data_IF_031953469908
#
_entry.id   IF_031953469908
#
_cell.length_a   1.000
_cell.length_b   1.000
_cell.length_c   1.000
_cell.angle_alpha   90.00
_cell.angle_beta   90.00
_cell.angle_gamma   90.00
#
_symmetry.space_group_name_H-M   'P 1'
#
loop_
_entity.id
_entity.type
_entity.pdbx_description
1 polymer ?
#
# COMPACT_ATOMS: atom_id res chain seq x y z
N UNK A 1 -9.64 16.61 -16.75
CA UNK A 1 -8.68 15.49 -16.08
C UNK A 1 -8.94 14.06 -16.94
N UNK A 2 -8.34 13.56 -17.52
CA UNK A 2 -9.41 11.98 -17.47
C UNK A 2 -8.94 11.35 -16.19
N UNK A 3 -10.13 10.52 -15.85
CA UNK A 3 -10.01 10.19 -14.13
C UNK A 3 -9.38 8.64 -14.97
N UNK A 4 -8.41 8.58 -14.07
CA UNK A 4 -7.35 7.14 -13.92
C UNK A 4 -8.34 6.04 -14.08
N UNK A 5 -7.72 4.70 -14.63
CA UNK A 5 -8.59 3.80 -15.06
C UNK A 5 -8.24 3.06 -13.39
N UNK A 6 -8.89 2.47 -13.02
CA UNK A 6 -9.44 1.64 -11.83
C UNK A 6 -8.49 0.72 -11.50
N UNK A 7 -7.41 0.42 -12.42
CA UNK A 7 -6.07 -0.32 -12.07
C UNK A 7 -4.79 0.83 -12.48
N UNK A 8 -5.27 1.59 -12.30
CA UNK A 8 -3.72 3.11 -12.35
C UNK A 8 -4.27 3.88 -10.87
N UNK A 9 -5.35 3.48 -10.74
CA UNK A 9 -6.08 3.99 -9.20
C UNK A 9 -5.13 3.44 -8.01
N UNK A 10 -5.52 1.77 -8.11
CA UNK A 10 -5.11 1.33 -7.40
C UNK A 10 -3.50 1.19 -6.91
N UNK A 11 -2.99 0.73 -8.38
CA UNK A 11 -1.34 0.91 -8.42
C UNK A 11 -0.81 2.17 -7.41
N UNK A 12 -1.51 3.24 -7.93
CA UNK A 12 -1.47 4.54 -7.10
C UNK A 12 -1.64 4.19 -5.48
N UNK A 13 -3.02 3.55 -4.90
CA UNK A 13 -2.83 3.36 -4.05
C UNK A 13 -2.15 2.12 -3.50
N UNK A 14 -1.77 1.55 -3.19
CA UNK A 14 -0.59 0.53 -3.20
C UNK A 14 0.62 0.74 -3.07
N UNK A 15 1.53 1.50 -4.00
CA UNK A 15 2.45 2.28 -4.09
C UNK A 15 2.38 3.03 -2.64
N UNK A 16 1.48 4.02 -2.53
CA UNK A 16 1.53 5.28 -1.44
C UNK A 16 1.71 3.98 0.00
N UNK A 17 0.44 3.29 -0.16
CA UNK A 17 0.78 2.29 1.38
C UNK A 17 2.19 1.65 1.88
N UNK A 18 2.53 1.13 0.40
CA UNK A 18 3.74 0.52 0.76
C UNK A 18 4.76 1.25 1.45
N UNK A 19 5.15 2.82 0.28
CA UNK A 19 6.04 3.80 1.01
C UNK A 19 5.68 4.28 2.06
N UNK A 20 4.52 5.06 2.54
CA UNK A 20 4.00 5.10 3.84
C UNK A 20 4.52 4.12 5.07
N UNK A 21 4.41 2.67 4.57
CA UNK A 21 4.63 1.66 5.61
C UNK A 21 6.50 1.29 6.00
N UNK A 22 6.99 2.01 4.60
CA UNK A 22 8.80 1.84 4.38
C UNK A 22 9.34 3.12 5.35
N UNK A 23 8.33 4.15 5.24
CA UNK A 23 9.19 5.39 5.75
C UNK A 23 8.31 5.82 7.23
N UNK A 24 7.24 5.00 7.63
CA UNK A 24 7.21 5.47 8.96
C UNK A 24 8.18 4.58 9.80
N UNK A 25 8.52 5.51 10.77
CA UNK A 25 9.64 5.83 12.16
C UNK A 25 8.38 5.83 13.17
N UNK A 26 7.61 4.76 13.57
CA UNK A 26 6.76 4.71 14.95
C UNK A 26 5.31 4.43 14.74
N UNK A 27 4.45 4.90 15.54
CA UNK A 27 2.83 5.22 14.96
C UNK A 27 2.63 6.01 14.17
N UNK A 28 1.74 5.14 12.94
CA UNK A 28 1.07 5.94 12.20
C UNK A 28 -0.31 5.38 11.62
N UNK A 29 -1.05 6.23 11.45
CA UNK A 29 -2.34 5.60 11.09
C UNK A 29 -2.81 5.62 9.52
N UNK A 30 -2.99 4.84 9.04
CA UNK A 30 -3.01 4.68 7.60
C UNK A 30 -4.88 3.85 7.48
N UNK A 31 -5.65 4.66 6.61
CA UNK A 31 -7.08 3.99 6.23
C UNK A 31 -7.25 3.39 4.80
N UNK A 32 -7.30 2.37 4.59
CA UNK A 32 -7.46 1.86 3.06
C UNK A 32 -8.83 1.23 3.26
N UNK A 33 -9.20 1.95 1.76
CA UNK A 33 -11.14 2.00 1.47
C UNK A 33 -11.07 1.14 0.53
N UNK A 34 -11.51 -0.74 0.63
CA UNK A 34 -11.78 -1.60 -0.27
C UNK A 34 -12.59 -2.00 0.39
N UNK A 35 -14.00 -1.78 -1.23
CA UNK A 35 -14.76 -2.74 -1.20
C UNK A 35 -15.71 -4.26 -1.08
N UNK A 36 -14.18 -4.62 -1.86
CA UNK A 36 -14.25 -6.15 -2.18
C UNK A 36 -13.54 -6.59 -1.13
N UNK A 37 -13.74 -7.64 -0.09
CA UNK A 37 -12.39 -8.42 0.62
C UNK A 37 -12.06 -9.28 0.29
N UNK A 38 -12.00 -10.16 -0.57
CA UNK A 38 -10.55 -10.77 -1.51
C UNK A 38 -9.96 -9.95 -2.16
N UNK A 39 -10.30 -9.03 -2.79
CA UNK A 39 -9.21 -8.10 -3.46
C UNK A 39 -7.99 -7.21 -2.30
N UNK A 40 -9.01 -7.10 -0.94
CA UNK A 40 -8.35 -6.37 0.05
C UNK A 40 -7.45 -7.63 0.30
N UNK A 41 -8.13 -8.87 0.86
CA UNK A 41 -6.68 -10.11 1.05
C UNK A 41 -5.95 -10.04 -0.32
N UNK A 42 -5.98 -10.02 -1.33
CA UNK A 42 -4.86 -10.39 -2.02
C UNK A 42 -3.97 -9.25 -2.18
N UNK A 43 -4.44 -8.32 -1.99
CA UNK A 43 -3.46 -6.75 -2.04
C UNK A 43 -3.03 -6.93 -0.59
N UNK A 44 -2.98 -7.42 0.42
CA UNK A 44 -2.40 -7.77 1.87
C UNK A 44 -1.14 -8.85 1.49
N UNK A 45 -1.63 -9.89 0.82
CA UNK A 45 -0.83 -10.93 0.47
C UNK A 45 0.28 -10.50 -0.55
N UNK A 46 -0.43 -9.46 -1.47
CA UNK A 46 1.10 -8.76 -2.55
C UNK A 46 1.76 -8.05 -1.49
N UNK A 47 1.13 -7.08 -1.05
CA UNK A 47 1.96 -5.89 0.20
C UNK A 47 2.85 -6.99 0.91
N UNK A 48 3.04 -8.17 1.59
CA UNK A 48 3.33 -8.98 2.10
C UNK A 48 5.15 -9.50 0.97
N UNK A 49 4.68 -9.78 0.05
CA UNK A 49 5.22 -10.34 -0.98
C UNK A 49 6.84 -9.07 -1.96
N UNK A 50 5.76 -7.81 -1.15
CA UNK A 50 6.65 -6.64 -1.98
C UNK A 50 7.41 -6.24 -0.73
N UNK A 51 7.37 -7.04 0.61
CA UNK A 51 8.15 -6.51 2.09
C UNK A 51 8.42 -7.56 2.63
N UNK A 52 9.84 -8.32 2.07
CA UNK A 52 10.24 -9.76 2.80
C UNK A 52 10.48 -9.51 4.07
N UNK A 53 11.16 -8.10 4.01
CA UNK A 53 12.52 -7.78 5.67
C UNK A 53 11.13 -7.46 6.19
N UNK A 54 10.11 -7.02 6.03
CA UNK A 54 9.15 -6.35 6.85
C UNK A 54 7.60 -7.80 7.21
N UNK A 55 7.69 -7.74 8.57
CA UNK A 55 7.01 -8.37 9.26
C UNK A 55 4.87 -8.02 9.18
N UNK A 56 4.32 -8.31 8.27
CA UNK A 56 2.94 -7.84 8.36
C UNK A 56 1.77 -8.74 9.78
N UNK A 57 1.83 -7.52 10.50
CA UNK A 57 0.52 -8.91 11.62
C UNK A 57 -0.51 -8.24 10.92
N UNK A 58 -1.59 -9.02 11.30
CA UNK A 58 -3.15 -9.22 10.67
C UNK A 58 -3.89 -9.43 12.14
N UNK A 59 -4.66 -8.73 12.74
CA UNK A 59 -5.63 -8.40 13.32
C UNK A 59 -7.48 -8.18 13.03
N UNK A 60 -7.68 -9.64 13.55
CA UNK A 60 -9.36 -9.15 13.02
C UNK A 60 -10.41 -8.64 14.06
N UNK A 61 -10.52 -7.72 14.40
CA UNK A 61 -11.45 -6.30 14.99
C UNK A 61 -13.00 -6.72 14.89
N UNK A 62 -12.79 -8.02 14.66
CA UNK A 62 -14.56 -8.51 14.27
C UNK A 62 -15.01 -9.30 15.60
N UNK A 63 -14.36 -9.89 16.25
CA UNK A 63 -14.27 -10.94 17.10
C UNK A 63 -15.12 -9.94 18.69
N UNK A 64 -15.60 -8.89 18.38
CA UNK A 64 -16.09 -8.04 19.78
C UNK A 64 -15.37 -7.37 20.55
N UNK A 65 -14.25 -7.63 20.84
CA UNK A 65 -13.23 -6.85 21.77
C UNK A 65 -13.08 -5.43 21.35
N UNK A 66 -14.00 -4.48 22.60
CA UNK A 66 -13.96 -3.06 22.22
C UNK A 66 -12.61 -2.07 22.28
N UNK A 67 -11.49 -2.79 23.06
CA UNK A 67 -10.01 -2.51 23.37
C UNK A 67 -9.54 -2.84 22.48
N UNK A 68 -9.19 -2.80 21.16
CA UNK A 68 -8.80 -3.38 19.66
C UNK A 68 -6.98 -2.77 20.04
N UNK A 69 -6.82 -1.71 20.94
CA UNK A 69 -5.32 -1.86 21.06
C UNK A 69 -4.55 -2.22 22.48
N UNK A 70 -5.55 -2.70 23.19
CA UNK A 70 -4.87 -3.25 24.41
C UNK A 70 -4.78 -4.66 23.95
N UNK A 71 -5.79 -5.40 23.02
CA UNK A 71 -5.37 -6.61 22.12
C UNK A 71 -4.47 -6.69 21.44
N UNK A 72 -4.04 -5.65 20.47
CA UNK A 72 -3.01 -5.58 19.37
C UNK A 72 -1.55 -5.91 20.39
N UNK A 73 -1.24 -4.73 21.40
CA UNK A 73 -0.39 -5.00 21.70
C UNK A 73 -0.20 -6.03 23.12
N UNK A 74 -1.01 -6.46 23.57
CA UNK A 74 -0.96 -8.29 24.30
C UNK A 74 -0.83 -9.47 23.23
N UNK A 75 -1.29 -9.04 21.72
CA UNK A 75 -0.78 -10.07 20.65
C UNK A 75 0.65 -9.84 20.45
N UNK A 76 1.04 -8.74 20.31
CA UNK A 76 2.55 -9.04 19.66
C UNK A 76 3.45 -8.16 20.63
N UNK A 77 2.73 -8.75 21.74
CA UNK A 77 4.14 -8.20 22.80
C UNK A 77 5.92 -9.10 22.44
N UNK A 78 5.48 -10.20 21.90
CA UNK A 78 6.74 -10.89 21.78
C UNK A 78 7.18 -11.15 20.25
N UNK A 79 6.45 -10.32 19.45
CA UNK A 79 6.53 -11.01 18.02
C UNK A 79 7.27 -9.70 17.39
N UNK A 80 8.21 -10.06 16.52
CA UNK A 80 8.96 -8.92 15.43
C UNK A 80 8.23 -7.47 15.28
N UNK A 81 9.14 -6.33 15.50
CA UNK A 81 8.06 -5.54 15.37
C UNK A 81 7.85 -5.22 13.68
N UNK A 82 6.81 -4.70 13.55
CA UNK A 82 5.68 -4.45 11.97
C UNK A 82 4.18 -4.04 11.99
N UNK A 83 4.25 -3.20 10.67
CA UNK A 83 2.86 -2.65 10.62
C UNK A 83 1.72 -3.95 10.85
N UNK A 84 0.53 -3.37 11.29
CA UNK A 84 -0.48 -4.01 12.05
C UNK A 84 -1.51 -3.83 11.28
N UNK A 85 -2.33 -4.85 9.86
CA UNK A 85 -3.61 -4.89 9.44
C UNK A 85 -4.72 -4.95 10.30
N UNK A 86 -5.51 -4.13 10.53
CA UNK A 86 -6.84 -4.44 10.88
C UNK A 86 -7.86 -4.76 10.02
N UNK A 87 -8.41 -5.64 9.99
CA UNK A 87 -9.51 -6.44 9.03
C UNK A 87 -10.83 -6.72 10.08
N UNK A 88 -11.74 -6.84 9.30
CA UNK A 88 -13.30 -7.51 10.04
C UNK A 88 -13.74 -6.18 10.95
N UNK A 89 -13.28 -4.88 10.38
CA UNK A 89 -14.39 -3.67 10.92
C UNK A 89 -15.80 -3.52 10.53
N UNK A 90 -15.68 -3.87 9.42
CA UNK A 90 -16.83 -4.07 8.92
C UNK A 90 -18.11 -4.87 9.42
N UNK A 91 -17.14 -6.14 9.87
CA UNK A 91 -18.54 -6.79 11.26
C UNK A 91 -19.22 -5.93 11.93
N UNK A 92 -17.77 -5.37 12.80
CA UNK A 92 -18.53 -4.62 13.66
C UNK A 92 -19.39 -3.08 13.89
N UNK A 93 -18.65 -2.60 12.32
CA UNK A 93 -19.49 -1.21 12.38
C UNK A 93 -21.26 -1.28 11.40
N UNK A 94 -21.34 -2.60 10.86
CA UNK A 94 -22.41 -3.22 10.88
C UNK A 94 -23.64 -3.00 11.64
N UNK A 95 -22.82 -3.64 13.24
CA UNK A 95 -23.98 -3.93 14.33
C UNK A 95 -23.71 -2.02 14.79
N UNK A 96 -24.96 -1.72 15.51
CA UNK A 96 -24.66 -0.28 15.87
C UNK A 96 -24.73 -0.04 16.82
N UNK A 97 -24.76 -1.29 18.45
CA UNK A 97 -24.28 -1.31 19.72
C UNK A 97 -23.19 -1.62 19.25
N UNK A 98 -22.23 -2.34 18.77
CA UNK A 98 -20.98 -2.31 18.85
C UNK A 98 -19.94 -1.63 18.15
N UNK A 99 -20.90 -0.55 17.05
CA UNK A 99 -20.14 0.28 16.61
C UNK A 99 -19.44 1.45 17.43
N UNK A 100 -21.10 1.56 18.05
CA UNK A 100 -20.70 2.78 19.07
C UNK A 100 -19.51 2.74 20.39
N UNK A 101 -19.62 1.37 20.72
CA UNK A 101 -18.33 0.94 22.14
C UNK A 101 -17.57 0.96 21.30
N UNK A 102 -17.16 0.33 20.22
CA UNK A 102 -15.62 1.01 19.55
C UNK A 102 -15.01 1.84 19.49
N UNK A 103 -16.10 2.46 18.21
CA UNK A 103 -16.18 3.91 17.57
C UNK A 103 -15.23 5.13 19.08
N UNK A 104 -16.23 4.81 20.16
CA UNK A 104 -16.23 5.57 21.71
C UNK A 104 -14.92 5.26 22.03
N UNK A 105 -14.33 4.08 22.58
CA UNK A 105 -12.79 3.35 22.51
C UNK A 105 -12.02 3.49 22.09
N UNK A 106 -11.76 4.07 20.49
CA UNK A 106 -11.22 4.44 19.89
C UNK A 106 -10.53 5.82 20.21
N UNK A 107 -11.66 6.87 19.70
CA UNK A 107 -11.74 8.28 20.35
C UNK A 107 -10.67 8.12 21.53
N UNK A 108 -11.34 7.50 22.35
CA UNK A 108 -10.85 7.57 23.62
C UNK A 108 -9.53 7.30 24.06
N UNK A 109 -9.18 6.35 23.69
CA UNK A 109 -7.57 5.98 23.48
C UNK A 109 -6.98 6.41 22.48
N UNK A 110 -7.57 7.20 21.73
CA UNK A 110 -6.35 8.15 20.96
C UNK A 110 -4.78 8.31 21.17
N UNK A 111 -5.31 8.93 22.62
CA UNK A 111 -3.47 9.37 23.41
C UNK A 111 -2.83 8.39 23.50
N UNK A 112 -3.19 6.89 23.68
CA UNK A 112 -2.20 6.51 24.32
C UNK A 112 -1.69 5.15 23.20
N UNK A 113 -2.27 5.15 21.59
CA UNK A 113 -1.65 4.71 20.96
C UNK A 113 -0.61 4.84 20.37
N UNK A 114 0.44 6.34 20.16
CA UNK A 114 1.44 6.64 19.82
C UNK A 114 2.30 5.94 21.35
N UNK A 115 1.78 5.62 22.34
CA UNK A 115 2.69 5.70 23.90
C UNK A 115 2.55 3.79 23.61
N UNK A 116 1.95 3.53 23.75
CA UNK A 116 1.69 1.63 23.52
C UNK A 116 2.17 0.88 21.87
N UNK A 117 2.19 1.69 20.93
CA UNK A 117 2.40 1.47 19.41
C UNK A 117 3.57 2.08 18.77
N UNK A 118 4.75 1.41 18.97
CA UNK A 118 5.72 2.05 17.89
C UNK A 118 5.57 1.67 16.37
N UNK A 119 4.55 1.00 16.01
CA UNK A 119 4.39 0.60 14.44
C UNK A 119 3.03 1.26 13.77
N UNK A 120 3.38 1.36 12.40
CA UNK A 120 2.06 1.75 12.10
C UNK A 120 0.73 0.93 11.95
N UNK A 121 -0.47 1.62 12.23
CA UNK A 121 -1.29 0.51 11.90
C UNK A 121 -2.85 0.72 10.57
N UNK A 122 -3.07 0.44 9.92
CA UNK A 122 -3.53 0.20 8.81
C UNK A 122 -5.04 -0.23 8.95
N UNK A 123 -5.82 0.34 8.99
CA UNK A 123 -7.68 0.09 8.91
C UNK A 123 -8.07 0.04 7.37
N UNK A 124 -8.45 -1.25 7.31
CA UNK A 124 -9.07 -1.68 6.52
C UNK A 124 -10.82 -1.80 6.64
N UNK A 125 -11.52 -1.28 5.10
CA UNK A 125 -12.79 -0.94 5.58
C UNK A 125 -13.63 -0.68 4.25
N UNK A 126 -14.73 -1.15 3.82
CA UNK A 126 -15.31 -0.67 2.64
C UNK A 126 -15.94 0.53 2.85
N UNK A 127 -16.22 1.51 1.83
CA UNK A 127 -16.24 2.55 1.36
C UNK A 127 -17.48 3.20 2.13
N UNK A 128 -18.64 1.87 2.41
CA UNK A 128 -19.98 2.53 3.28
C UNK A 128 -19.98 2.96 4.73
N UNK A 129 -18.86 2.22 5.50
CA UNK A 129 -18.58 2.76 6.74
C UNK A 129 -17.52 3.85 7.06
N UNK A 130 -16.96 4.36 5.81
CA UNK A 130 -15.64 5.38 6.07
C UNK A 130 -16.64 6.54 7.28
N UNK A 131 -17.69 6.88 6.26
CA UNK A 131 -18.42 7.83 6.94
C UNK A 131 -18.87 7.35 8.58
N UNK A 132 -18.95 6.22 8.99
CA UNK A 132 -19.57 5.95 10.42
C UNK A 132 -18.21 5.70 11.02
N UNK A 133 -17.36 5.58 10.77
CA UNK A 133 -15.72 5.66 11.03
C UNK A 133 -15.42 7.38 11.82
N UNK A 134 -15.35 8.50 10.45
CA UNK A 134 -15.26 8.95 10.55
C UNK A 134 -16.23 9.96 12.04
N UNK A 135 -17.17 9.67 12.05
CA UNK A 135 -18.46 10.54 12.64
C UNK A 135 -18.22 9.91 14.27
N UNK A 136 -17.78 8.57 13.99
CA UNK A 136 -17.83 8.00 15.68
C UNK A 136 -16.46 8.43 16.21
N UNK A 137 -15.40 8.19 15.83
CA UNK A 137 -14.18 8.46 15.94
C UNK A 137 -13.26 9.45 15.57
N UNK A 138 -13.78 10.84 15.36
CA UNK A 138 -13.31 11.63 14.84
C UNK A 138 -12.31 12.46 14.86
N UNK A 139 -11.37 12.09 16.39
CA UNK A 139 -10.39 12.53 17.29
C UNK A 139 -9.42 11.57 16.65
N UNK A 140 -9.65 10.31 16.81
CA UNK A 140 -8.99 9.48 16.38
C UNK A 140 -8.71 9.23 14.75
N UNK A 141 -9.73 9.71 14.32
CA UNK A 141 -9.30 8.94 12.58
C UNK A 141 -8.40 10.69 12.02
N UNK A 142 -8.79 12.14 12.51
CA UNK A 142 -8.02 13.33 12.64
C UNK A 142 -6.33 12.72 12.70
N UNK A 143 -5.85 11.82 13.48
CA UNK A 143 -4.36 11.39 13.60
C UNK A 143 -3.83 10.53 12.31
N UNK A 144 -4.89 10.06 11.20
CA UNK A 144 -4.49 9.44 10.34
C UNK A 144 -3.57 10.10 9.33
N UNK A 145 -2.41 9.26 8.58
CA UNK A 145 -1.65 10.11 7.76
C UNK A 145 -2.09 10.31 6.56
N UNK A 146 -3.13 9.14 6.53
CA UNK A 146 -3.52 8.90 4.76
C UNK A 146 -4.59 8.53 4.58
N UNK A 147 -5.47 8.90 3.83
CA UNK A 147 -6.56 7.50 3.33
C UNK A 147 -6.63 7.09 1.91
N UNK A 148 -6.20 6.04 1.71
CA UNK A 148 -5.67 5.39 0.90
C UNK A 148 -7.30 4.67 0.00
N UNK A 149 -7.64 4.92 -1.60
CA UNK A 149 -8.65 4.37 -1.84
C UNK A 149 -8.48 3.42 -2.90
N UNK A 150 -8.93 2.30 -2.80
CA UNK A 150 -8.15 0.89 -3.84
C UNK A 150 -10.09 0.67 -4.23
N UNK A 151 -10.17 0.61 -5.58
CA UNK A 151 -11.15 0.78 -6.44
C UNK A 151 -10.83 -1.12 -6.68
N UNK A 152 -12.51 -1.28 -6.96
CA UNK A 152 -12.85 -2.62 -6.83
C UNK A 152 -12.26 -2.84 -8.24
N UNK A 153 -11.23 -3.95 -8.02
CA UNK A 153 -10.70 -4.57 -9.48
C UNK A 153 -11.36 -6.45 -9.67
N UNK A 154 -11.39 -6.50 -10.95
CA UNK A 154 -11.49 -7.76 -11.41
C UNK A 154 -10.41 -9.07 -10.86
N UNK A 155 -11.07 -10.21 -11.03
CA UNK A 155 -9.73 -11.21 -10.61
C UNK A 155 -8.71 -11.22 -11.77
N UNK A 156 -8.93 -10.66 -12.67
CA UNK A 156 -7.78 -10.43 -13.97
C UNK A 156 -7.03 -9.36 -13.87
N UNK A 157 -7.71 -8.34 -13.06
CA UNK A 157 -6.79 -7.65 -12.64
C UNK A 157 -6.14 -7.44 -11.76
N UNK A 158 -6.32 -8.56 -10.63
CA UNK A 158 -5.97 -8.34 -9.54
C UNK A 158 -4.69 -9.22 -9.75
N UNK A 159 -4.67 -10.18 -10.30
CA UNK A 159 -3.81 -11.47 -10.98
C UNK A 159 -2.03 -10.50 -11.00
N UNK A 160 -2.10 -9.17 -11.73
CA UNK A 160 -1.05 -8.72 -11.72
C UNK A 160 -0.39 -7.92 -11.32
N UNK A 161 -0.63 -8.32 -9.81
CA UNK A 161 0.00 -7.40 -8.44
C UNK A 161 0.47 -8.47 -7.55
N UNK A 162 0.77 -9.16 -7.68
CA UNK A 162 1.86 -10.27 -6.78
C UNK A 162 2.92 -10.82 -7.70
N UNK A 163 2.42 -10.79 -9.12
CA UNK A 163 3.61 -11.28 -10.40
C UNK A 163 4.54 -9.73 -10.91
N UNK A 164 3.77 -8.97 -10.48
CA UNK A 164 4.63 -7.34 -10.97
C UNK A 164 5.53 -7.25 -9.84
N UNK A 165 7.08 -7.66 -10.96
CA UNK A 165 7.68 -6.72 -9.87
C UNK A 165 7.58 -4.96 -9.35
N UNK A 166 7.13 -4.55 -8.25
CA UNK A 166 6.31 -3.51 -8.42
C UNK A 166 7.04 -2.65 -7.68
N UNK A 167 8.80 -2.68 -7.90
CA UNK A 167 9.58 -1.78 -7.90
C UNK A 167 9.71 -0.57 -8.12
N UNK A 168 8.73 0.31 -7.44
CA UNK A 168 8.47 1.25 -7.45
C UNK A 168 8.66 2.48 -6.21
N UNK A 169 9.62 3.35 -6.65
CA UNK A 169 10.15 4.23 -5.05
C UNK A 169 11.61 3.00 -5.20
N UNK A 170 12.64 3.78 -5.30
CA UNK A 170 13.84 2.58 -4.86
C UNK A 170 13.92 2.28 -3.47
N UNK A 171 14.06 0.89 -2.87
CA UNK A 171 14.11 0.77 -1.49
C UNK A 171 14.99 1.40 -0.90
N UNK A 172 14.54 2.48 -0.10
CA UNK A 172 15.08 3.54 0.40
C UNK A 172 16.75 2.71 1.48
N UNK A 173 16.51 1.69 1.21
CA UNK A 173 18.32 0.80 1.93
C UNK A 173 18.73 0.35 1.06
N UNK A 174 18.73 0.65 -0.64
CA UNK A 174 19.30 0.40 -1.51
C UNK A 174 20.96 1.33 -1.24
N UNK A 175 21.90 1.20 -1.37
CA UNK A 175 23.24 2.52 -1.56
C UNK A 175 22.78 2.54 -3.06
N UNK A 176 23.70 3.63 -3.14
CA UNK A 176 23.40 4.44 -4.67
C UNK A 176 24.83 3.41 -5.27
N UNK A 177 25.10 2.43 -5.44
CA UNK A 177 25.71 1.19 -5.97
C UNK A 177 24.84 0.50 -6.62
N UNK A 178 23.77 -0.16 -5.14
CA UNK A 178 23.21 -1.08 -5.66
C UNK A 178 21.91 0.01 -6.77
N UNK A 179 21.36 1.26 -6.26
CA UNK A 179 20.72 1.66 -7.54
C UNK A 179 20.97 1.87 -9.06
N UNK A 180 22.40 2.03 -9.20
CA UNK A 180 23.22 2.28 -10.58
C UNK A 180 22.77 1.26 -10.73
N UNK A 181 23.57 -0.07 -9.98
CA UNK A 181 23.19 -1.72 -10.72
C UNK A 181 22.13 -1.62 -11.62
N UNK A 182 21.30 -2.05 -10.30
CA UNK A 182 19.66 -1.79 -10.91
C UNK A 182 19.26 -1.35 -12.32
N UNK A 183 19.37 -0.03 -12.27
CA UNK A 183 19.32 0.72 -13.38
C UNK A 183 20.12 0.31 -14.73
N UNK A 184 21.01 -0.51 -14.69
CA UNK A 184 22.06 -1.56 -15.77
C UNK A 184 20.98 -2.57 -15.78
N UNK A 185 20.40 -3.32 -14.92
CA UNK A 185 19.72 -4.25 -15.21
C UNK A 185 18.51 -4.32 -15.86
N UNK A 186 17.73 -3.58 -15.23
CA UNK A 186 16.80 -3.10 -15.93
C UNK A 186 17.07 -2.15 -17.42
N UNK A 187 17.59 -1.17 -17.66
CA UNK A 187 18.08 -0.59 -19.22
C UNK A 187 18.61 -2.50 -20.37
N UNK A 188 19.25 -3.42 -19.45
CA UNK A 188 19.76 -4.49 -20.21
C UNK A 188 18.26 -5.15 -20.28
N UNK A 189 17.08 -5.69 -19.63
CA UNK A 189 16.18 -6.36 -19.98
C UNK A 189 15.31 -5.86 -20.55
N UNK A 190 14.88 -4.34 -20.74
CA UNK A 190 14.41 -3.54 -21.89
C UNK A 190 14.74 -3.90 -23.52
N UNK A 191 16.12 -3.65 -23.73
CA UNK A 191 17.12 -3.83 -24.65
C UNK A 191 16.85 -5.37 -25.32
N UNK A 192 16.77 -6.33 -24.17
CA UNK A 192 16.23 -7.57 -24.55
C UNK A 192 14.86 -8.12 -25.05
N UNK A 193 14.43 -7.17 -23.93
CA UNK A 193 12.56 -7.08 -24.82
C UNK A 193 12.73 -6.69 -26.44
N UNK A 194 13.35 -5.77 -26.19
CA UNK A 194 13.43 -5.24 -28.08
C UNK A 194 13.98 -5.39 -28.58
N UNK A 195 15.15 -6.05 -28.10
CA UNK A 195 15.70 -7.67 -29.50
C UNK A 195 14.62 -8.52 -29.63
N UNK A 196 14.10 -8.49 -28.69
CA UNK A 196 13.21 -10.31 -28.69
C UNK A 196 12.09 -9.64 -29.96
N UNK A 197 12.08 -10.72 -31.18
CA UNK A 197 11.06 -9.85 -31.99
C UNK A 197 9.84 -10.95 -31.64
N UNK A 198 9.57 -10.03 -30.77
CA UNK A 198 7.84 -10.24 -30.60
C UNK A 198 6.72 -9.43 -30.72
N UNK A 199 5.87 -9.40 -31.34
CA UNK A 199 5.24 -8.12 -31.75
C UNK A 199 4.91 -7.22 -31.12
N UNK A 200 5.05 -5.93 -31.55
CA UNK A 200 4.98 -4.33 -30.59
C UNK A 200 3.83 -3.93 -30.04
N UNK A 201 2.76 -5.12 -30.27
CA UNK A 201 1.44 -4.75 -30.37
C UNK A 201 0.92 -5.82 -28.75
N UNK A 202 1.84 -6.48 -28.45
CA UNK A 202 1.24 -7.05 -27.32
C UNK A 202 1.45 -6.01 -26.25
N UNK A 203 -0.34 -5.68 -25.25
CA UNK A 203 -0.21 -4.72 -24.78
C UNK A 203 0.22 -5.11 -23.18
N UNK A 204 0.57 -6.54 -23.15
CA UNK A 204 1.95 -7.23 -21.87
C UNK A 204 3.11 -6.39 -21.99
N UNK A 205 3.47 -6.86 -22.85
CA UNK A 205 5.01 -6.73 -23.32
C UNK A 205 5.15 -4.94 -23.50
N UNK A 206 4.16 -4.10 -23.65
CA UNK A 206 4.35 -2.61 -23.66
C UNK A 206 3.94 -2.31 -22.34
N UNK A 207 3.00 -2.66 -21.41
CA UNK A 207 3.23 -2.81 -19.75
C UNK A 207 3.90 -3.24 -18.87
N UNK A 208 4.84 -3.71 -19.23
CA UNK A 208 6.01 -4.14 -18.59
C UNK A 208 7.27 -3.51 -19.22
N UNK A 209 7.56 -2.77 -20.38
CA UNK A 209 8.58 -2.21 -20.51
C UNK A 209 8.21 -0.84 -19.99
N UNK A 210 7.08 -0.16 -19.69
CA UNK A 210 6.35 1.42 -19.00
C UNK A 210 7.14 1.05 -17.63
N UNK A 211 6.56 -0.34 -17.30
CA UNK A 211 7.29 -0.14 -15.72
C UNK A 211 8.35 -0.13 -15.82
N UNK A 212 9.27 -0.80 -15.94
CA UNK A 212 10.43 -0.53 -15.96
C UNK A 212 11.31 0.90 -16.30
N UNK A 213 10.82 1.47 -17.33
CA UNK A 213 11.12 2.85 -17.47
C UNK A 213 10.88 3.52 -16.33
N UNK A 214 9.28 3.39 -15.56
CA UNK A 214 9.31 3.85 -14.46
C UNK A 214 10.25 3.56 -13.25
N UNK A 215 10.32 2.69 -12.82
CA UNK A 215 11.25 2.26 -11.97
C UNK A 215 12.82 2.87 -12.47
N UNK A 216 13.36 2.88 -13.20
CA UNK A 216 14.53 3.72 -13.25
C UNK A 216 14.35 5.34 -13.51
N UNK A 217 13.33 5.65 -13.97
CA UNK A 217 13.13 6.90 -13.21
C UNK A 217 12.76 7.22 -11.92
N UNK A 218 12.23 6.62 -10.85
CA UNK A 218 11.99 6.42 -9.50
C UNK A 218 13.98 6.30 -9.27
N UNK A 219 14.53 5.45 -9.84
CA UNK A 219 16.15 5.10 -9.32
C UNK A 219 16.52 6.27 -9.21
N UNK A 220 16.71 7.32 -10.77
CA UNK A 220 17.30 8.26 -11.09
C UNK A 220 16.97 9.21 -10.32
N UNK A 221 15.82 9.70 -9.75
CA UNK A 221 15.12 10.54 -9.15
C UNK A 221 15.98 10.45 -7.48
N UNK A 222 15.94 9.49 -7.52
CA UNK A 222 16.56 9.36 -5.71
C UNK A 222 18.11 9.44 -5.72
N UNK A 223 19.04 9.04 -6.88
CA UNK A 223 20.20 9.43 -7.22
C UNK A 223 20.20 10.96 -7.53
N UNK A 224 19.29 11.87 -7.76
CA UNK A 224 19.24 13.41 -7.95
C UNK A 224 19.82 13.79 -9.24
N UNK A 225 19.35 12.47 -9.67
CA UNK A 225 19.51 12.84 -11.41
C UNK A 225 17.94 13.17 -12.46
N UNK A 226 17.54 14.41 -11.99
CA UNK A 226 16.30 14.89 -12.29
C UNK A 226 15.43 14.78 -13.66
N UNK A 227 17.09 15.46 -14.06
CA UNK A 227 16.77 15.80 -15.86
C UNK A 227 16.51 14.81 -16.61
N UNK A 228 17.28 13.27 -16.31
CA UNK A 228 16.88 11.86 -17.18
C UNK A 228 15.86 11.53 -16.39
N UNK A 229 15.53 11.32 -15.71
CA UNK A 229 13.93 11.13 -14.61
C UNK A 229 13.13 11.59 -14.80
N UNK A 230 13.02 12.69 -15.42
CA UNK A 230 12.19 13.48 -16.21
C UNK A 230 11.64 12.90 -17.55
N UNK A 231 13.13 13.22 -18.26
CA UNK A 231 12.89 12.55 -19.76
C UNK A 231 12.30 11.25 -19.80
N UNK A 232 12.73 10.40 -18.97
CA UNK A 232 12.45 8.78 -18.81
C UNK A 232 10.45 9.17 -19.13
N UNK A 233 10.21 9.54 -17.80
CA UNK A 233 8.94 9.65 -17.63
C UNK A 233 7.69 10.23 -18.74
N UNK A 234 8.32 11.39 -18.96
CA UNK A 234 8.02 11.66 -20.14
C UNK A 234 7.74 10.87 -21.89
N UNK A 235 8.87 10.74 -22.19
CA UNK A 235 8.78 10.14 -23.46
C UNK A 235 8.95 8.32 -23.50
N UNK A 236 9.26 7.64 -22.32
CA UNK A 236 9.32 6.05 -22.47
C UNK A 236 8.00 5.59 -21.41
N UNK A 237 8.12 6.20 -20.07
CA UNK A 237 7.15 5.51 -19.36
C UNK A 237 5.29 6.06 -19.82
N UNK A 238 5.60 6.47 -20.19
CA UNK A 238 3.57 7.43 -20.86
C UNK A 238 3.46 6.62 -22.18
N UNK A 239 2.33 5.57 -22.43
CA UNK A 239 2.15 4.82 -23.21
C UNK A 239 1.23 5.63 -24.23
N UNK A 240 1.73 5.55 -25.57
CA UNK A 240 1.27 6.48 -26.24
C UNK A 240 -0.74 5.80 -26.85
#
# INVERSE_FOLDING_TARGET
MPADSPLEAAGNAFRALRRSLLRSRGFAVLVCVCDSLSNRDELIADLAASLPAVTLHRVDAGDGDCDLLARIVQEFADAPPGPVMILGLERVLADTQAAERMLAALNLSRAEWPTRMAQPVVFWLPRRYLGRLTAGAPDFFDWRSDTLDFPELSAVQLRPFGQREWTFGGDPRLSRAEREERIRELRARISALMAASIPSDDTHTLTLRAAWWDEIADLLFELGELDEALRIRVEEALPV
#
